data_IF_403007696543
#
_entry.id   IF_403007696543
#
_cell.length_a   1.000
_cell.length_b   1.000
_cell.length_c   1.000
_cell.angle_alpha   90.00
_cell.angle_beta   90.00
_cell.angle_gamma   90.00
#
_symmetry.space_group_name_H-M   'P 1'
#
loop_
_entity.id
_entity.type
_entity.pdbx_description
1 polymer ?
#
# COMPACT_ATOMS: atom_id res chain seq x y z
N UNK A 1 0.52 3.01 -2.50
CA UNK A 1 1.14 4.33 -2.45
C UNK A 1 2.31 4.40 -1.47
N UNK A 2 2.09 3.95 -0.22
CA UNK A 2 3.13 3.99 0.81
C UNK A 2 3.69 2.58 1.08
N UNK A 3 4.94 2.49 1.49
CA UNK A 3 5.60 1.18 1.80
C UNK A 3 5.01 0.51 3.04
N UNK A 4 4.32 -0.62 2.83
CA UNK A 4 3.72 -1.36 3.93
C UNK A 4 2.91 -2.54 3.40
N UNK A 5 3.20 -2.98 2.17
CA UNK A 5 2.47 -4.10 1.57
C UNK A 5 0.98 -3.99 1.88
N UNK A 6 0.33 -2.99 1.27
CA UNK A 6 -1.09 -2.76 1.48
C UNK A 6 -1.94 -3.32 0.35
N UNK A 7 -2.12 -2.52 -0.70
CA UNK A 7 -2.94 -2.95 -1.84
C UNK A 7 -2.28 -2.60 -3.16
N UNK A 8 -1.71 -1.39 -3.25
CA UNK A 8 -1.06 -0.97 -4.49
C UNK A 8 0.19 -1.81 -4.75
N UNK A 9 0.51 -2.02 -6.02
CA UNK A 9 1.70 -2.79 -6.41
C UNK A 9 1.92 -4.00 -5.51
N UNK A 10 0.90 -4.38 -4.75
CA UNK A 10 1.00 -5.51 -3.84
C UNK A 10 2.26 -5.39 -2.97
N UNK A 11 2.75 -4.17 -2.80
CA UNK A 11 3.93 -3.92 -1.96
C UNK A 11 3.79 -2.59 -1.22
N UNK A 12 2.61 -1.99 -1.32
CA UNK A 12 2.34 -0.71 -0.64
C UNK A 12 0.83 -0.51 -0.50
N UNK A 13 0.42 0.45 0.34
CA UNK A 13 -1.01 0.73 0.56
C UNK A 13 -1.43 2.01 -0.17
N UNK A 14 -2.71 2.10 -0.50
CA UNK A 14 -3.23 3.27 -1.20
C UNK A 14 -3.40 4.45 -0.25
N UNK A 15 -4.15 4.23 0.83
CA UNK A 15 -4.39 5.29 1.81
C UNK A 15 -5.14 4.72 3.02
N UNK A 16 -5.13 5.47 4.13
CA UNK A 16 -5.80 5.03 5.34
C UNK A 16 -5.30 3.65 5.76
N UNK A 17 -5.92 2.61 5.21
CA UNK A 17 -5.53 1.24 5.53
C UNK A 17 -5.69 0.98 7.03
#
# INVERSE_FOLDING_TARGET
GRPNWGFENDWSCVRVC
#
